data_IF_903617574489
#
_entry.id   IF_903617574489
#
_cell.length_a   1.000
_cell.length_b   1.000
_cell.length_c   1.000
_cell.angle_alpha   90.00
_cell.angle_beta   90.00
_cell.angle_gamma   90.00
#
_symmetry.space_group_name_H-M   'P 1'
#
loop_
_entity.id
_entity.type
_entity.pdbx_description
1 polymer ?
#
# COMPACT_ATOMS: atom_id res chain seq x y z
N UNK A 1 -15.53 -24.36 -25.37
CA UNK A 1 -14.81 -23.50 -25.61
C UNK A 1 -14.65 -22.86 -24.53
N UNK A 2 -13.58 -23.33 -23.45
CA UNK A 2 -13.42 -22.61 -22.16
C UNK A 2 -13.14 -21.60 -22.03
N UNK A 3 -13.79 -20.40 -21.87
CA UNK A 3 -12.73 -18.80 -22.05
C UNK A 3 -12.29 -18.83 -20.46
N UNK A 4 -10.83 -19.16 -20.75
CA UNK A 4 -10.07 -19.27 -18.99
C UNK A 4 -9.85 -17.56 -18.69
N UNK A 5 -10.81 -17.50 -17.41
CA UNK A 5 -10.70 -16.09 -17.04
C UNK A 5 -9.35 -15.42 -17.19
N UNK A 6 -8.94 -14.50 -17.20
CA UNK A 6 -7.73 -13.64 -17.08
C UNK A 6 -6.93 -13.96 -15.84
N UNK A 7 -6.06 -14.24 -14.92
CA UNK A 7 -5.32 -15.03 -13.77
C UNK A 7 -5.95 -13.27 -12.91
N UNK A 8 -6.99 -13.40 -11.87
CA UNK A 8 -7.07 -12.76 -11.11
C UNK A 8 -5.40 -11.69 -10.70
N UNK A 9 -4.99 -10.40 -10.79
CA UNK A 9 -3.79 -9.61 -10.14
C UNK A 9 -4.16 -9.74 -8.90
N UNK A 10 -3.18 -10.73 -7.81
CA UNK A 10 -3.25 -9.91 -6.71
C UNK A 10 -1.78 -9.76 -5.97
N UNK A 11 -1.75 -8.72 -4.84
CA UNK A 11 -0.56 -8.70 -4.15
C UNK A 11 0.07 -9.74 -3.80
N UNK A 12 1.59 -9.43 -4.04
CA UNK A 12 2.73 -10.65 -3.67
C UNK A 12 2.85 -10.59 -2.57
N UNK A 13 2.60 -9.70 -1.93
CA UNK A 13 2.82 -9.83 -0.19
C UNK A 13 4.73 -9.87 0.20
N UNK A 14 4.86 -9.19 -1.01
CA UNK A 14 6.54 -9.74 -0.77
C UNK A 14 7.31 -8.05 -0.21
N UNK A 15 6.43 -6.81 -0.23
CA UNK A 15 7.10 -5.61 -0.31
C UNK A 15 7.18 -5.57 2.01
N UNK A 16 8.08 -5.62 2.49
CA UNK A 16 8.08 -5.33 3.84
C UNK A 16 7.85 -3.35 3.99
N UNK A 17 7.79 -3.73 5.75
CA UNK A 17 7.62 -1.32 6.06
C UNK A 17 7.56 -1.92 7.42
N UNK A 18 7.60 -0.81 8.06
CA UNK A 18 8.19 -0.53 9.66
C UNK A 18 8.66 -0.86 9.79
N UNK A 19 10.16 -0.44 9.95
CA UNK A 19 12.02 -1.24 10.60
C UNK A 19 11.91 -0.57 11.30
N UNK A 20 12.11 -1.76 12.39
CA UNK A 20 12.91 -1.20 13.56
C UNK A 20 14.37 -2.00 14.00
N UNK A 21 16.08 -1.25 13.94
CA UNK A 21 16.54 -1.41 14.11
C UNK A 21 16.95 -2.57 12.82
N UNK A 22 16.93 -2.14 11.64
CA UNK A 22 16.78 -2.82 10.46
C UNK A 22 15.80 -4.14 10.15
N UNK A 23 15.39 -4.25 11.52
CA UNK A 23 14.25 -5.22 10.91
C UNK A 23 12.94 -4.97 10.26
N UNK A 24 12.47 -5.58 9.52
CA UNK A 24 10.55 -5.43 9.35
C UNK A 24 10.01 -5.69 9.96
N UNK A 25 8.99 -5.34 10.46
CA UNK A 25 8.13 -5.60 11.38
C UNK A 25 6.62 -6.13 10.56
N UNK A 26 6.73 -5.25 9.33
CA UNK A 26 5.04 -5.95 9.04
C UNK A 26 5.56 -5.86 7.13
N UNK A 27 4.89 -6.54 6.55
CA UNK A 27 4.55 -7.14 5.47
C UNK A 27 3.01 -6.62 5.08
N UNK A 28 3.15 -6.63 3.55
CA UNK A 28 1.70 -6.57 2.59
C UNK A 28 1.55 -7.97 2.75
N UNK A 29 0.13 -8.59 2.76
CA UNK A 29 -0.74 -9.80 2.85
C UNK A 29 -0.28 -10.03 1.12
N UNK A 30 0.05 -11.28 0.91
CA UNK A 30 -0.60 -11.91 -0.12
C UNK A 30 -1.67 -12.28 -0.57
N UNK A 31 -1.82 -12.33 -1.68
CA UNK A 31 -3.41 -13.03 -2.23
C UNK A 31 -4.56 -12.16 -2.20
N UNK A 32 -4.42 -10.87 -1.63
CA UNK A 32 -5.39 -9.93 -1.83
C UNK A 32 -5.89 -9.06 -3.44
N UNK A 33 -6.98 -9.31 -3.96
CA UNK A 33 -7.44 -8.43 -5.32
C UNK A 33 -6.40 -7.35 -5.51
N UNK A 34 -5.86 -6.90 -5.95
CA UNK A 34 -5.51 -5.61 -6.66
C UNK A 34 -6.21 -4.18 -6.68
N UNK A 35 -7.58 -4.85 -7.10
CA UNK A 35 -8.57 -3.79 -6.84
C UNK A 35 -8.75 -3.16 -5.60
N UNK A 36 -9.01 -4.36 -4.65
CA UNK A 36 -9.60 -3.88 -3.65
C UNK A 36 -8.28 -3.55 -2.43
N UNK A 37 -7.06 -3.80 -2.69
CA UNK A 37 -6.08 -3.07 -2.41
C UNK A 37 -5.71 -1.80 -2.63
N UNK A 38 -5.82 -1.66 -3.68
CA UNK A 38 -5.51 0.13 -4.37
C UNK A 38 -6.87 0.57 -3.70
N UNK A 39 -8.55 0.54 -3.73
CA UNK A 39 -8.97 0.72 -3.55
C UNK A 39 -8.83 1.75 -2.07
N UNK A 40 -8.42 0.27 -1.17
CA UNK A 40 -7.89 0.57 0.27
C UNK A 40 -7.00 1.44 0.23
N UNK A 41 -6.13 1.20 -0.19
CA UNK A 41 -5.01 2.61 -0.57
C UNK A 41 -5.15 3.87 -0.30
N UNK A 42 -6.37 4.11 -1.32
CA UNK A 42 -6.78 5.28 -1.59
C UNK A 42 -7.46 5.99 -1.04
N UNK A 43 -8.43 5.37 0.26
CA UNK A 43 -8.86 5.39 1.36
C UNK A 43 -7.77 5.87 2.50
N UNK A 44 -6.94 4.98 2.92
CA UNK A 44 -5.67 5.49 3.96
C UNK A 44 -4.96 6.57 3.41
N UNK A 45 -4.80 6.87 1.77
CA UNK A 45 -4.13 8.31 1.73
C UNK A 45 -4.90 9.83 1.79
N UNK A 46 -6.34 9.25 1.48
CA UNK A 46 -6.71 10.17 1.65
C UNK A 46 -7.13 11.06 3.15
N UNK A 47 -6.64 9.86 4.16
CA UNK A 47 -6.92 10.31 5.77
C UNK A 47 -5.85 10.69 5.93
N UNK A 48 -4.38 10.19 5.57
CA UNK A 48 -3.26 10.66 5.87
C UNK A 48 -2.90 12.00 5.12
N UNK A 49 -3.67 12.71 4.11
CA UNK A 49 -3.90 13.65 3.91
C UNK A 49 -4.33 14.80 4.72
N UNK A 50 -5.75 14.53 5.38
CA UNK A 50 -6.27 15.22 5.95
C UNK A 50 -4.99 15.63 7.63
N UNK A 51 -5.02 14.33 7.96
CA UNK A 51 -4.04 14.51 8.96
C UNK A 51 -2.94 15.13 8.66
N UNK A 52 -1.89 15.04 7.91
CA UNK A 52 -0.85 16.06 7.71
C UNK A 52 -1.49 17.36 7.35
N UNK A 53 -2.48 17.66 6.56
CA UNK A 53 -3.05 19.22 6.63
C UNK A 53 -3.06 19.31 8.25
N UNK A 54 -4.18 18.84 8.63
CA UNK A 54 -4.32 19.11 10.22
C UNK A 54 -2.82 19.60 10.97
N UNK A 55 -2.03 18.67 10.67
CA UNK A 55 -0.79 18.82 11.61
C UNK A 55 0.02 20.63 11.19
N UNK A 56 0.15 20.12 9.85
CA UNK A 56 0.26 21.85 9.27
C UNK A 56 -0.32 22.85 9.74
N UNK A 57 -1.72 22.99 9.94
CA UNK A 57 -2.25 24.09 10.30
C UNK A 57 -2.21 24.58 11.56
N UNK A 58 -2.44 24.03 12.43
CA UNK A 58 -2.68 23.97 14.27
C UNK A 58 -1.49 23.29 14.57
N UNK A 59 -0.66 24.21 15.80
CA UNK A 59 0.36 24.25 16.70
C UNK A 59 -0.33 23.36 17.52
N UNK A 60 0.02 22.25 18.00
CA UNK A 60 -0.15 21.05 18.75
C UNK A 60 -0.82 20.36 18.73
N UNK A 61 -0.61 19.43 17.40
CA UNK A 61 -1.35 17.97 16.47
C UNK A 61 -0.22 17.49 16.27
N UNK A 62 1.27 17.76 17.23
CA UNK A 62 2.19 16.49 16.80
C UNK A 62 1.84 15.03 16.48
N UNK A 63 1.24 14.59 17.22
CA UNK A 63 0.32 12.89 17.30
C UNK A 63 -0.76 13.25 15.71
N UNK A 64 -1.07 14.17 15.12
CA UNK A 64 -1.68 13.67 13.32
C UNK A 64 -0.34 13.78 12.43
N UNK A 65 0.84 14.53 12.67
CA UNK A 65 1.88 13.78 11.88
C UNK A 65 2.39 12.57 11.99
N UNK A 66 2.42 12.14 12.89
CA UNK A 66 2.82 10.83 13.28
C UNK A 66 1.34 9.75 12.71
N UNK A 67 0.87 9.71 12.99
CA UNK A 67 -0.72 9.13 12.37
C UNK A 67 -0.64 9.25 10.38
N UNK A 68 -0.51 10.01 10.39
CA UNK A 68 -0.17 10.55 8.93
C UNK A 68 1.15 9.43 8.07
N UNK A 69 2.65 10.22 9.01
CA UNK A 69 3.40 9.16 8.76
C UNK A 69 3.19 7.78 8.83
N UNK A 70 2.46 6.87 9.49
CA UNK A 70 2.56 5.99 9.53
C UNK A 70 1.24 5.63 8.71
N UNK A 71 0.12 6.36 8.54
CA UNK A 71 -0.55 5.72 7.15
C UNK A 71 -0.03 5.66 5.97
N UNK A 72 1.16 6.81 5.82
CA UNK A 72 1.72 6.77 4.44
C UNK A 72 2.93 5.77 3.67
N UNK A 73 3.41 5.77 5.92
CA UNK A 73 4.43 3.75 5.36
C UNK A 73 3.43 2.51 4.53
N UNK A 74 2.25 2.21 5.25
CA UNK A 74 1.06 1.31 5.05
C UNK A 74 1.13 1.78 3.53
N UNK A 75 0.38 2.71 3.08
CA UNK A 75 0.29 2.82 1.38
C UNK A 75 1.33 2.92 0.74
N UNK A 76 2.04 3.21 1.22
CA UNK A 76 3.22 3.13 0.37
C UNK A 76 3.95 1.10 -0.11
N UNK A 77 3.79 0.96 1.14
CA UNK A 77 3.97 -0.87 0.97
C UNK A 77 3.26 -1.12 -0.13
N UNK A 78 2.04 -1.03 -0.03
CA UNK A 78 0.59 -1.83 -1.08
C UNK A 78 1.37 -1.40 -2.00
N UNK A 79 1.55 -0.16 -2.95
CA UNK A 79 1.58 0.40 -3.75
C UNK A 79 3.17 -0.38 -4.59
N UNK A 80 4.07 -0.28 -3.94
CA UNK A 80 5.24 -0.83 -3.88
C UNK A 80 5.08 -2.47 -4.50
N UNK A 81 4.41 -3.07 -3.46
CA UNK A 81 3.99 -4.24 -3.91
C UNK A 81 3.27 -4.75 -5.33
N UNK A 82 1.95 -4.00 -5.48
CA UNK A 82 1.54 -4.05 -6.69
C UNK A 82 2.43 -3.42 -7.73
N UNK A 83 3.22 -2.74 -7.67
CA UNK A 83 4.42 -2.35 -8.96
C UNK A 83 5.12 -3.69 -9.32
N UNK A 84 5.24 -3.93 -8.26
CA UNK A 84 6.17 -5.87 -8.56
C UNK A 84 5.05 -6.38 -9.11
N UNK A 85 3.93 -6.54 -8.67
CA UNK A 85 3.02 -7.51 -9.90
C UNK A 85 2.97 -7.29 -11.13
N UNK A 86 2.62 -6.04 -11.34
CA UNK A 86 2.80 -5.25 -12.72
C UNK A 86 3.79 -5.41 -13.15
N UNK A 87 5.02 -5.17 -13.00
CA UNK A 87 6.37 -5.01 -13.16
C UNK A 87 7.08 -6.36 -13.83
N UNK A 88 6.15 -7.63 -13.30
CA UNK A 88 6.61 -8.91 -13.23
C UNK A 88 6.57 -9.38 -14.68
N UNK A 89 7.61 -10.01 -15.51
CA UNK A 89 7.35 -10.90 -17.00
C UNK A 89 6.48 -11.81 -17.21
N UNK A 90 5.70 -12.21 -16.01
CA UNK A 90 4.34 -13.24 -16.69
C UNK A 90 3.39 -12.32 -16.79
N UNK A 91 3.24 -11.34 -17.07
CA UNK A 91 1.92 -10.16 -17.73
C UNK A 91 2.78 -9.45 -18.89
N UNK A 92 3.83 -9.50 -19.38
CA UNK A 92 4.56 -8.90 -20.86
C UNK A 92 4.23 -9.24 -22.10
N UNK A 93 3.68 -10.91 -22.06
CA UNK A 93 2.99 -11.41 -23.14
C UNK A 93 1.87 -11.94 -23.14
N UNK A 94 0.85 -10.94 -22.99
CA UNK A 94 -0.59 -11.02 -23.11
C UNK A 94 -1.33 -10.74 -24.43
#
# INVERSE_FOLDING_TARGET
MTATNPPALTTLGVTPFSFHSDQPLFRVNSGVSLHDALHHVSDLLHVAKLLAEDAAMTKETDRYAWASHYLQEMSKAVIDDVVKVLASPCHAEQ
#
